data_IF_013384575871
#
_entry.id   IF_013384575871
#
_cell.length_a   1.000
_cell.length_b   1.000
_cell.length_c   1.000
_cell.angle_alpha   90.00
_cell.angle_beta   90.00
_cell.angle_gamma   90.00
#
_symmetry.space_group_name_H-M   'P 1'
#
loop_
_entity.id
_entity.type
_entity.pdbx_description
1 polymer ?
#
# COMPACT_ATOMS: atom_id res chain seq x y z
N UNK A 1 79.31 31.95 -29.34
CA UNK A 1 79.41 31.51 -30.71
C UNK A 1 78.48 30.41 -31.09
N UNK A 2 76.79 30.86 -31.78
CA UNK A 2 76.95 31.99 -32.62
C UNK A 2 75.41 31.53 -33.19
N UNK A 3 74.72 32.72 -33.36
CA UNK A 3 73.63 32.49 -34.29
C UNK A 3 72.40 31.25 -34.08
N UNK A 4 71.31 31.29 -34.09
CA UNK A 4 70.27 32.23 -35.30
C UNK A 4 69.20 33.00 -34.67
N UNK A 5 68.88 33.92 -35.35
CA UNK A 5 67.79 34.42 -35.73
C UNK A 5 66.53 34.52 -34.75
N UNK A 6 65.88 35.71 -34.42
CA UNK A 6 64.87 36.59 -34.86
C UNK A 6 64.04 36.62 -34.86
N UNK A 7 62.52 36.74 -34.62
CA UNK A 7 61.27 37.86 -35.17
C UNK A 7 60.38 37.79 -34.36
N UNK A 8 59.93 39.13 -33.43
CA UNK A 8 59.39 40.09 -33.32
C UNK A 8 57.85 40.13 -33.00
N UNK A 9 57.15 41.13 -32.54
CA UNK A 9 55.78 41.19 -32.00
C UNK A 9 54.81 41.51 -33.22
N UNK A 10 53.30 40.99 -33.08
CA UNK A 10 52.68 42.32 -33.29
C UNK A 10 51.31 41.20 -33.34
N UNK A 11 50.03 42.04 -32.88
CA UNK A 11 48.51 41.87 -32.90
C UNK A 11 47.56 41.53 -34.00
N UNK A 12 46.82 40.55 -33.93
CA UNK A 12 45.61 41.50 -34.05
C UNK A 12 44.06 40.31 -33.95
N UNK A 13 42.84 40.56 -33.50
CA UNK A 13 41.86 40.45 -32.78
C UNK A 13 41.53 39.17 -34.29
N UNK A 14 40.95 38.07 -33.79
CA UNK A 14 39.56 37.65 -34.63
C UNK A 14 38.25 37.40 -33.56
N UNK A 15 37.21 37.44 -33.44
CA UNK A 15 36.28 37.00 -33.13
C UNK A 15 35.66 36.13 -33.92
N UNK A 16 35.96 34.72 -33.61
CA UNK A 16 35.04 33.94 -34.59
C UNK A 16 33.61 33.22 -33.48
N UNK A 17 32.62 33.51 -34.32
CA UNK A 17 30.68 33.11 -34.05
C UNK A 17 30.92 31.57 -34.20
N UNK A 18 31.27 30.65 -33.13
CA UNK A 18 30.75 29.40 -33.19
C UNK A 18 29.40 29.01 -33.27
N UNK A 19 28.26 28.80 -34.03
CA UNK A 19 27.03 28.68 -34.09
C UNK A 19 27.85 26.93 -33.88
N UNK A 20 27.26 26.51 -32.49
CA UNK A 20 26.91 24.77 -32.37
C UNK A 20 25.36 24.62 -32.63
N UNK A 21 25.57 23.73 -33.54
CA UNK A 21 24.35 23.19 -34.02
C UNK A 21 24.01 21.73 -33.17
N UNK A 22 23.16 22.05 -32.09
CA UNK A 22 22.16 21.11 -31.00
C UNK A 22 21.90 20.29 -31.68
N UNK A 23 22.41 19.13 -32.59
CA UNK A 23 21.43 18.19 -32.90
C UNK A 23 20.85 17.55 -31.96
N UNK A 24 19.11 17.73 -31.93
CA UNK A 24 18.23 16.77 -31.00
C UNK A 24 18.05 15.86 -30.90
N UNK A 25 19.18 14.76 -30.38
CA UNK A 25 18.63 13.58 -29.99
C UNK A 25 17.12 13.60 -29.51
N UNK A 26 16.67 13.74 -29.75
CA UNK A 26 15.13 12.55 -28.69
C UNK A 26 15.71 11.15 -28.46
N UNK A 27 15.84 11.10 -27.39
CA UNK A 27 15.71 9.81 -26.77
C UNK A 27 14.14 10.14 -26.40
N UNK A 28 13.46 9.57 -26.94
CA UNK A 28 12.16 8.94 -26.25
C UNK A 28 12.31 8.02 -25.38
N UNK A 29 12.88 8.20 -24.52
CA UNK A 29 12.85 7.18 -23.23
C UNK A 29 11.46 7.01 -22.72
N UNK A 30 10.44 5.75 -22.91
CA UNK A 30 9.63 5.23 -23.03
C UNK A 30 10.43 5.30 -21.29
N UNK A 31 9.51 5.89 -20.14
CA UNK A 31 10.14 5.91 -18.76
C UNK A 31 9.29 5.21 -18.39
N UNK A 32 9.99 4.04 -18.52
CA UNK A 32 9.21 2.62 -17.28
C UNK A 32 8.84 3.57 -16.10
N UNK A 33 7.72 3.88 -15.51
CA UNK A 33 7.76 4.15 -14.12
C UNK A 33 7.80 3.77 -13.24
N UNK A 34 8.70 4.40 -12.77
CA UNK A 34 9.85 3.92 -11.55
C UNK A 34 8.90 3.22 -10.45
N UNK A 35 9.04 2.33 -9.83
CA UNK A 35 8.52 1.80 -8.54
C UNK A 35 8.56 2.61 -7.49
N UNK A 36 9.96 3.52 -7.73
CA UNK A 36 10.12 4.64 -6.51
C UNK A 36 8.89 5.96 -6.38
N UNK A 37 8.31 5.74 -7.20
CA UNK A 37 7.09 7.42 -7.42
C UNK A 37 5.85 7.25 -6.37
N UNK A 38 5.95 6.19 -5.88
CA UNK A 38 4.63 6.48 -4.54
C UNK A 38 5.21 7.07 -3.51
N UNK A 39 3.80 8.23 -3.48
CA UNK A 39 4.40 9.14 -2.52
C UNK A 39 4.22 8.72 -0.78
N UNK A 40 5.37 8.76 -0.01
CA UNK A 40 5.57 8.33 1.24
C UNK A 40 4.75 8.87 2.07
N UNK A 41 3.53 8.29 3.15
CA UNK A 41 2.59 8.87 3.72
C UNK A 41 3.07 7.92 5.12
N UNK A 42 2.59 8.91 6.34
CA UNK A 42 3.04 8.59 7.69
C UNK A 42 1.48 8.53 8.61
N UNK A 43 1.30 7.52 9.80
CA UNK A 43 0.69 7.96 10.54
C UNK A 43 -0.01 9.21 10.37
N UNK A 44 -0.92 9.62 10.81
CA UNK A 44 -2.15 10.98 11.40
C UNK A 44 -2.16 11.64 9.93
N UNK A 45 -1.62 11.32 8.60
CA UNK A 45 -1.89 11.87 7.32
C UNK A 45 -2.96 11.54 6.71
N UNK A 46 -3.57 12.68 5.93
CA UNK A 46 -5.27 12.56 5.67
C UNK A 46 -4.36 12.20 3.75
N UNK A 47 -5.06 11.27 3.06
CA UNK A 47 -5.06 11.30 1.76
C UNK A 47 -6.84 11.47 1.50
N UNK A 48 -7.52 11.86 0.37
CA UNK A 48 -8.30 12.15 -0.21
C UNK A 48 -8.48 11.31 -1.25
N UNK A 49 -9.76 10.38 -1.05
CA UNK A 49 -10.24 9.58 -1.92
C UNK A 49 -10.95 10.41 -3.24
N UNK A 50 -10.46 10.55 -4.36
CA UNK A 50 -11.16 10.66 -5.59
C UNK A 50 -12.29 10.04 -5.79
N UNK A 51 -13.36 10.29 -6.25
CA UNK A 51 -14.02 9.81 -7.44
C UNK A 51 -13.79 9.57 -9.02
N UNK A 52 -13.87 8.56 -9.43
CA UNK A 52 -13.00 8.41 -10.44
C UNK A 52 -14.58 8.05 -11.61
N UNK A 53 -14.63 8.06 -12.74
CA UNK A 53 -15.71 8.43 -13.91
C UNK A 53 -15.71 6.58 -14.08
N UNK A 54 -16.53 6.17 -14.65
CA UNK A 54 -17.05 4.99 -14.17
C UNK A 54 -16.23 3.54 -15.06
N UNK A 55 -15.41 2.84 -14.54
CA UNK A 55 -14.37 1.87 -14.44
C UNK A 55 -14.48 0.31 -13.79
N UNK A 56 -15.30 0.59 -13.17
CA UNK A 56 -15.22 -0.64 -12.11
C UNK A 56 -14.55 -2.01 -12.87
N UNK A 57 -14.77 -2.37 -14.12
CA UNK A 57 -14.12 -3.90 -14.65
C UNK A 57 -13.22 -3.39 -14.73
N UNK A 58 -12.34 -2.30 -14.86
CA UNK A 58 -10.78 -2.15 -14.58
C UNK A 58 -9.96 -1.70 -13.56
N UNK A 59 -10.88 -1.48 -12.50
CA UNK A 59 -10.79 -1.51 -11.21
C UNK A 59 -10.76 -2.95 -10.11
N UNK A 60 -11.59 -3.26 -10.77
CA UNK A 60 -11.37 -5.13 -10.28
C UNK A 60 -10.13 -6.14 -10.80
N UNK A 61 -9.67 -5.64 -11.51
CA UNK A 61 -8.02 -6.03 -12.05
C UNK A 61 -7.21 -5.80 -11.34
N UNK A 62 -6.22 -6.63 -11.10
CA UNK A 62 -4.95 -6.15 -10.18
C UNK A 62 -4.16 -5.21 -10.37
N UNK A 63 -3.95 -5.21 -12.31
CA UNK A 63 -3.16 -4.88 -13.37
C UNK A 63 -4.06 -4.41 -14.05
N UNK A 64 -5.67 -3.85 -13.52
CA UNK A 64 -6.45 -3.21 -14.55
C UNK A 64 -6.03 -1.42 -14.78
N UNK A 65 -6.55 -1.45 -16.17
CA UNK A 65 -5.99 0.01 -16.30
C UNK A 65 -6.98 1.74 -15.73
N UNK A 66 -8.09 1.24 -14.61
CA UNK A 66 -8.52 2.11 -14.08
C UNK A 66 -7.43 2.95 -12.90
N UNK A 67 -6.65 1.73 -12.07
CA UNK A 67 -5.51 2.33 -11.45
C UNK A 67 -4.68 3.16 -12.43
N UNK A 68 -4.58 3.08 -13.13
CA UNK A 68 -2.81 4.18 -13.74
C UNK A 68 -3.21 5.88 -13.60
N UNK A 69 -2.63 6.21 -13.28
CA UNK A 69 -2.46 7.80 -12.84
C UNK A 69 -3.56 8.07 -11.89
N UNK A 70 -3.96 6.97 -11.31
CA UNK A 70 -4.41 7.04 -9.57
C UNK A 70 -2.95 7.51 -8.71
N UNK A 71 -3.11 8.48 -7.50
CA UNK A 71 -1.99 8.42 -6.53
C UNK A 71 -1.70 7.14 -5.86
N UNK A 72 -0.43 6.82 -6.30
CA UNK A 72 0.13 5.39 -5.38
C UNK A 72 1.20 6.10 -3.92
N UNK A 73 0.39 5.72 -2.88
CA UNK A 73 1.04 5.64 -1.54
C UNK A 73 1.97 4.24 -1.25
N UNK A 74 3.09 4.99 0.07
CA UNK A 74 3.67 4.13 0.69
C UNK A 74 3.12 4.33 1.96
N UNK A 75 3.54 3.25 2.75
CA UNK A 75 3.61 2.95 4.33
C UNK A 75 4.33 2.07 4.54
N UNK A 76 5.20 2.55 5.60
CA UNK A 76 6.00 1.94 6.55
C UNK A 76 4.92 0.91 7.54
N UNK A 77 5.16 -0.34 7.20
CA UNK A 77 4.93 -1.55 8.36
C UNK A 77 5.80 -2.16 9.23
N UNK A 78 5.61 -2.06 10.38
CA UNK A 78 6.49 -2.58 12.04
C UNK A 78 5.75 -3.62 12.01
N UNK A 79 6.61 -4.65 13.22
CA UNK A 79 6.17 -5.60 13.53
C UNK A 79 5.33 -5.53 14.82
N UNK A 80 3.84 -6.38 14.61
CA UNK A 80 2.77 -6.02 15.57
C UNK A 80 3.40 -5.90 17.03
N UNK A 81 3.07 -5.23 17.96
CA UNK A 81 3.62 -5.13 19.55
C UNK A 81 2.99 -6.10 19.79
N UNK A 82 3.63 -6.94 20.47
CA UNK A 82 3.22 -8.46 21.10
C UNK A 82 2.55 -8.12 22.23
N UNK A 83 1.02 -8.29 22.47
CA UNK A 83 0.28 -8.40 22.97
C UNK A 83 -0.46 -9.45 23.76
N UNK A 84 0.42 -10.69 23.23
CA UNK A 84 0.40 -12.34 24.15
C UNK A 84 1.56 -12.88 24.27
N UNK A 85 1.64 -13.74 25.05
CA UNK A 85 3.25 -14.29 24.92
C UNK A 85 3.44 -14.83 23.82
N UNK A 86 2.56 -16.04 23.71
CA UNK A 86 2.80 -16.98 22.40
C UNK A 86 3.15 -15.71 21.29
N UNK A 87 2.91 -14.70 20.97
CA UNK A 87 3.52 -14.31 19.87
C UNK A 87 5.01 -13.52 20.37
N UNK A 88 5.53 -12.73 21.65
CA UNK A 88 6.59 -12.65 21.87
C UNK A 88 7.42 -13.68 21.53
N UNK A 89 7.11 -15.10 21.72
CA UNK A 89 8.11 -16.17 21.99
C UNK A 89 8.11 -16.54 20.65
N UNK A 90 7.27 -15.84 19.83
CA UNK A 90 7.75 -16.53 18.08
C UNK A 90 8.36 -15.29 17.37
N UNK A 91 8.36 -14.04 17.92
CA UNK A 91 9.03 -13.02 17.13
C UNK A 91 10.37 -13.03 17.99
N UNK A 92 10.79 -13.55 18.46
CA UNK A 92 11.79 -14.08 20.02
C UNK A 92 12.41 -15.12 18.77
N UNK A 93 11.76 -15.84 18.68
CA UNK A 93 13.00 -16.91 17.89
C UNK A 93 12.96 -17.17 16.72
N UNK A 94 12.26 -16.00 15.98
CA UNK A 94 12.61 -15.82 14.59
C UNK A 94 13.76 -14.48 14.77
N UNK A 95 13.90 -13.82 15.82
CA UNK A 95 14.47 -12.82 15.19
C UNK A 95 14.00 -11.06 15.01
N UNK A 96 15.12 -10.13 15.50
CA UNK A 96 14.34 -8.75 14.95
C UNK A 96 13.85 -8.81 13.51
N UNK A 97 12.25 -9.08 13.15
CA UNK A 97 11.98 -8.74 12.28
C UNK A 97 11.96 -7.12 11.68
N UNK A 98 12.75 -7.27 9.99
CA UNK A 98 12.46 -5.30 9.65
C UNK A 98 11.15 -5.38 8.90
N UNK A 99 10.83 -3.92 9.52
CA UNK A 99 9.39 -3.71 8.62
C UNK A 99 9.71 -3.47 7.03
N UNK A 100 8.69 -3.63 6.77
CA UNK A 100 8.56 -3.25 4.83
C UNK A 100 7.67 -2.07 4.74
N UNK A 101 7.65 -1.81 3.37
CA UNK A 101 6.94 -0.54 3.13
C UNK A 101 5.47 -1.53 2.15
N UNK A 102 4.37 -1.01 2.50
CA UNK A 102 3.33 -1.29 1.56
C UNK A 102 2.90 -0.10 0.56
N UNK A 103 2.61 -0.92 -0.56
CA UNK A 103 1.86 0.33 -1.11
C UNK A 103 0.84 0.07 -1.44
N UNK A 104 -0.51 1.47 -1.55
CA UNK A 104 -1.37 1.16 -1.75
C UNK A 104 -2.16 2.52 -3.10
N UNK A 105 -3.30 2.32 -3.48
CA UNK A 105 -3.78 3.11 -4.25
C UNK A 105 -5.46 2.83 -3.53
N UNK A 106 -6.16 3.99 -3.94
CA UNK A 106 -7.74 4.06 -3.09
C UNK A 106 -8.32 5.30 -4.04
N UNK A 107 -9.64 4.57 -4.24
CA UNK A 107 -10.44 5.66 -4.93
C UNK A 107 -11.76 5.12 -4.82
N UNK A 108 -12.93 6.08 -5.12
CA UNK A 108 -14.49 5.79 -5.44
C UNK A 108 -14.54 5.70 -7.18
N UNK A 109 -15.65 4.65 -7.41
CA UNK A 109 -16.68 4.87 -8.46
C UNK A 109 -17.64 3.88 -8.52
N UNK A 110 -18.92 4.46 -9.54
CA UNK A 110 -19.89 3.73 -9.51
C UNK A 110 -20.58 3.51 -7.78
N UNK A 111 -20.46 4.05 -6.62
CA UNK A 111 -21.41 3.69 -5.54
C UNK A 111 -19.99 2.34 -4.68
N UNK A 112 -18.95 2.56 -5.35
CA UNK A 112 -17.71 1.32 -4.36
C UNK A 112 -16.44 2.02 -4.07
N UNK A 113 -16.19 1.63 -3.08
CA UNK A 113 -14.81 2.10 -2.71
C UNK A 113 -13.56 0.97 -3.26
N UNK A 114 -13.07 1.47 -3.40
CA UNK A 114 -11.54 0.45 -4.33
C UNK A 114 -10.65 0.70 -3.46
N UNK A 115 -9.80 -0.59 -3.09
CA UNK A 115 -8.21 -0.48 -2.63
C UNK A 115 -7.29 -1.45 -3.02
N UNK A 116 -6.28 -0.93 -3.72
CA UNK A 116 -5.32 -1.97 -4.45
C UNK A 116 -3.99 -1.49 -3.49
N UNK A 117 -3.85 -2.91 -2.95
CA UNK A 117 -2.59 -2.92 -1.71
C UNK A 117 -1.67 -3.77 -2.86
N UNK A 118 -0.41 -3.47 -2.60
CA UNK A 118 1.27 -4.22 -3.34
C UNK A 118 2.38 -4.42 -1.76
N UNK A 119 2.72 -5.17 -2.06
CA UNK A 119 3.63 -6.16 -0.89
C UNK A 119 4.71 -6.87 -1.16
N UNK A 120 5.90 -6.69 -0.89
CA UNK A 120 6.97 -7.68 -1.27
C UNK A 120 6.68 -9.41 -0.52
N UNK A 121 6.68 -10.01 -1.26
CA UNK A 121 6.96 -11.16 -1.18
C UNK A 121 7.27 -12.26 -1.64
N UNK A 122 8.77 -12.89 -1.16
CA UNK A 122 9.37 -13.77 -1.71
C UNK A 122 8.89 -14.80 -1.91
N UNK A 123 7.70 -15.10 -1.35
CA UNK A 123 6.62 -16.53 -1.89
C UNK A 123 5.62 -16.27 -2.24
N UNK A 124 4.92 -17.45 -2.52
CA UNK A 124 3.62 -17.14 -3.01
C UNK A 124 2.69 -18.16 -2.20
N UNK A 125 2.66 -18.00 -0.87
CA UNK A 125 1.93 -19.10 0.57
C UNK A 125 0.82 -19.12 0.28
N UNK A 126 0.02 -19.65 -0.15
CA UNK A 126 -1.43 -20.24 -0.20
C UNK A 126 -1.27 -21.29 0.58
N UNK A 127 -0.69 -22.32 1.01
CA UNK A 127 -0.75 -23.61 1.87
C UNK A 127 -1.65 -23.02 3.01
N UNK A 128 -2.86 -23.42 3.80
CA UNK A 128 -3.08 -22.90 5.17
C UNK A 128 -3.38 -24.76 5.61
N UNK A 129 -2.95 -25.59 5.75
CA UNK A 129 -3.09 -26.70 6.03
C UNK A 129 -1.93 -26.75 7.79
N UNK A 130 -2.51 -27.90 8.51
CA UNK A 130 -1.47 -28.12 9.94
C UNK A 130 -0.17 -27.48 9.60
N UNK A 131 0.49 -26.33 10.32
CA UNK A 131 2.16 -25.88 10.01
C UNK A 131 2.84 -25.57 8.61
N UNK A 132 1.34 -24.98 8.10
CA UNK A 132 1.86 -24.31 6.84
C UNK A 132 0.81 -22.86 6.46
N UNK A 133 1.27 -21.76 6.82
CA UNK A 133 0.48 -20.00 6.95
C UNK A 133 0.03 -19.79 5.27
N UNK A 134 -0.73 -19.15 5.39
CA UNK A 134 -1.04 -18.74 3.90
C UNK A 134 -0.13 -17.49 3.96
N UNK A 135 0.01 -16.57 2.77
CA UNK A 135 0.07 -15.07 2.76
C UNK A 135 -1.33 -14.22 3.21
N UNK A 136 -1.16 -13.16 3.85
CA UNK A 136 -2.52 -12.28 4.22
C UNK A 136 -2.38 -10.82 4.04
N UNK A 137 -3.64 -9.97 3.86
CA UNK A 137 -3.59 -8.82 4.31
C UNK A 137 -4.92 -8.46 4.59
N UNK A 138 -4.91 -7.27 5.63
CA UNK A 138 -5.89 -6.60 6.06
C UNK A 138 -6.14 -5.33 6.12
N UNK A 139 -6.74 -4.82 6.01
CA UNK A 139 -7.66 -3.12 5.97
C UNK A 139 -8.40 -3.21 7.06
N UNK A 140 -8.34 -2.62 8.14
CA UNK A 140 -9.08 -2.00 9.10
C UNK A 140 -9.38 -0.14 9.24
N UNK A 141 -10.69 -0.42 9.88
CA UNK A 141 -11.53 0.90 9.76
C UNK A 141 -12.11 0.84 10.93
N UNK A 142 -11.42 2.27 11.17
CA UNK A 142 -12.07 2.76 12.82
C UNK A 142 -14.05 3.26 12.84
N UNK A 143 -14.31 2.78 13.51
CA UNK A 143 -15.68 3.01 13.50
C UNK A 143 -16.00 4.23 14.33
N UNK A 144 -15.15 4.60 14.74
CA UNK A 144 -15.53 5.98 15.78
C UNK A 144 -14.72 6.97 15.40
N UNK A 145 -14.01 8.00 15.71
CA UNK A 145 -13.13 8.65 15.80
C UNK A 145 -11.86 8.35 16.01
N UNK A 146 -10.78 8.32 15.69
CA UNK A 146 -8.79 7.93 15.45
C UNK A 146 -8.48 7.95 16.90
N UNK A 147 -8.98 9.30 17.64
CA UNK A 147 -8.38 9.60 18.96
C UNK A 147 -9.26 8.81 19.72
N UNK A 148 -10.24 8.21 19.93
CA UNK A 148 -11.05 7.52 20.68
C UNK A 148 -10.90 5.71 20.56
N UNK A 149 -10.42 5.03 18.96
CA UNK A 149 -10.17 3.90 18.25
C UNK A 149 -8.42 3.67 18.30
N UNK A 150 -8.10 2.44 18.77
CA UNK A 150 -7.10 2.08 19.00
C UNK A 150 -6.80 1.26 17.68
N UNK A 151 -5.67 2.00 17.20
CA UNK A 151 -5.29 0.93 15.49
C UNK A 151 -5.12 -0.22 15.92
N UNK A 152 -4.74 -0.84 17.60
CA UNK A 152 -4.90 -2.12 17.64
C UNK A 152 -5.23 -2.89 18.65
N UNK A 153 -6.36 -2.97 16.80
CA UNK A 153 -7.94 -4.18 17.14
C UNK A 153 -8.94 -3.47 17.77
N UNK A 154 -9.01 -1.68 18.15
CA UNK A 154 -9.60 -1.10 18.47
C UNK A 154 -10.20 -1.52 20.50
N UNK A 155 -11.16 -1.33 21.06
CA UNK A 155 -11.69 -1.60 22.22
C UNK A 155 -12.92 -2.06 22.11
N UNK A 156 -13.55 -2.33 23.18
CA UNK A 156 -15.01 -2.65 23.37
C UNK A 156 -16.07 -1.41 23.02
N UNK A 157 -15.57 -0.17 23.34
CA UNK A 157 -16.23 0.85 23.46
C UNK A 157 -16.23 1.84 22.27
N UNK A 158 -15.20 1.32 21.70
CA UNK A 158 -14.78 1.82 20.20
C UNK A 158 -14.31 0.61 19.23
N UNK A 159 -15.09 0.07 18.57
CA UNK A 159 -14.61 -1.18 17.61
C UNK A 159 -13.95 -0.84 16.51
N UNK A 160 -13.59 -1.77 15.36
CA UNK A 160 -12.85 -1.53 14.68
C UNK A 160 -13.97 -2.74 13.14
N UNK A 161 -13.73 -2.30 12.09
CA UNK A 161 -14.30 -2.91 10.67
C UNK A 161 -13.06 -3.63 9.96
N UNK A 162 -12.94 -4.98 10.11
CA UNK A 162 -11.40 -5.40 9.32
C UNK A 162 -11.99 -6.04 7.95
N UNK A 163 -11.02 -5.49 6.65
CA UNK A 163 -11.06 -6.40 5.73
C UNK A 163 -9.78 -7.22 5.37
N UNK A 164 -10.50 -8.43 5.17
CA UNK A 164 -9.30 -9.40 5.49
C UNK A 164 -8.96 -10.33 4.04
N UNK A 165 -8.15 -10.74 3.65
CA UNK A 165 -7.73 -11.72 2.70
C UNK A 165 -6.80 -12.26 3.03
N UNK A 166 -7.15 -13.53 2.50
CA UNK A 166 -6.12 -14.83 2.87
C UNK A 166 -5.79 -16.07 1.57
N UNK A 167 -4.62 -15.76 1.20
CA UNK A 167 -3.92 -17.18 0.36
C UNK A 167 -4.62 -17.85 -0.28
N UNK A 168 -4.90 -18.70 1.19
CA UNK A 168 -5.46 -20.26 0.90
C UNK A 168 -6.72 -19.76 0.93
N UNK A 169 -7.79 -19.10 0.39
CA UNK A 169 -9.17 -19.17 0.20
C UNK A 169 -9.05 -18.07 -0.58
N UNK A 170 -8.22 -17.40 -0.88
CA UNK A 170 -8.37 -16.33 -1.71
C UNK A 170 -9.70 -15.75 -2.10
N UNK A 171 -9.88 -15.38 -0.88
CA UNK A 171 -11.30 -14.53 -0.61
C UNK A 171 -10.93 -13.34 0.37
N UNK A 172 -11.76 -12.17 0.58
CA UNK A 172 -11.54 -11.50 1.64
C UNK A 172 -13.14 -11.58 2.69
N UNK A 173 -12.65 -11.38 4.03
CA UNK A 173 -13.61 -11.54 4.78
C UNK A 173 -13.93 -10.28 5.38
N UNK A 174 -15.28 -10.15 5.63
CA UNK A 174 -15.65 -9.21 6.95
C UNK A 174 -15.69 -9.09 8.19
N UNK A 175 -14.98 -8.76 8.99
CA UNK A 175 -14.94 -8.52 10.75
C UNK A 175 -14.73 -7.44 10.84
N UNK A 176 -15.38 -8.18 12.63
CA UNK A 176 -14.90 -6.99 13.37
C UNK A 176 -14.42 -6.98 14.69
N UNK A 177 -13.53 -6.36 15.41
CA UNK A 177 -12.87 -6.51 16.59
C UNK A 177 -13.00 -5.40 17.69
N UNK A 178 -12.88 -5.19 18.99
CA UNK A 178 -13.41 -4.58 20.23
C UNK A 178 -12.32 -4.96 21.25
N UNK A 179 -10.69 -4.73 19.97
CA UNK A 179 -9.93 -5.30 20.82
C UNK A 179 -9.13 -6.90 20.74
N UNK A 180 -8.41 -6.70 21.15
CA UNK A 180 -7.19 -8.18 21.10
C UNK A 180 -8.30 -9.75 21.83
N UNK A 181 -7.88 -10.43 20.77
CA UNK A 181 -8.69 -11.90 20.86
C UNK A 181 -10.23 -11.91 20.95
N UNK A 182 -10.86 -10.45 20.52
CA UNK A 182 -12.09 -10.61 20.08
C UNK A 182 -13.05 -10.19 18.66
N UNK A 183 -11.92 -11.04 17.76
CA UNK A 183 -11.97 -11.12 16.46
C UNK A 183 -13.50 -11.50 16.16
N UNK A 184 -14.32 -11.28 15.40
CA UNK A 184 -15.37 -11.76 15.12
C UNK A 184 -15.69 -11.27 13.71
N UNK A 185 -16.01 -12.75 13.10
CA UNK A 185 -16.89 -12.67 12.05
C UNK A 185 -18.30 -11.24 11.88
N UNK A 186 -18.69 -10.41 11.09
CA UNK A 186 -19.91 -9.97 11.20
C UNK A 186 -21.01 -10.79 9.90
N UNK A 187 -22.03 -10.90 10.17
CA UNK A 187 -23.25 -11.35 8.96
C UNK A 187 -22.99 -10.71 7.43
N UNK A 188 -22.61 -9.52 7.75
CA UNK A 188 -22.63 -8.72 6.45
C UNK A 188 -21.34 -9.03 5.73
N UNK A 189 -21.12 -9.75 4.44
CA UNK A 189 -19.71 -9.94 3.60
C UNK A 189 -20.14 -9.58 1.99
N UNK A 190 -20.11 -8.42 1.91
CA UNK A 190 -20.33 -7.57 1.08
C UNK A 190 -18.79 -7.07 0.40
N UNK A 191 -18.22 -7.36 1.02
CA UNK A 191 -16.43 -7.17 0.49
C UNK A 191 -15.87 -8.11 -0.53
N UNK A 192 -15.73 -7.93 -1.79
CA UNK A 192 -14.94 -8.64 -2.57
C UNK A 192 -13.33 -8.08 -2.05
N UNK A 193 -12.68 -9.47 -2.65
CA UNK A 193 -11.58 -9.42 -3.36
C UNK A 193 -10.96 -9.34 -4.76
N UNK A 194 -9.68 -9.56 -5.70
CA UNK A 194 -9.28 -10.09 -6.16
C UNK A 194 -7.57 -9.82 -6.14
N UNK A 195 -6.89 -11.35 -6.45
CA UNK A 195 -5.27 -11.50 -6.24
C UNK A 195 -5.20 -11.93 -7.06
N UNK A 196 -3.25 -11.34 -6.98
CA UNK A 196 -2.21 -11.69 -8.32
C UNK A 196 -0.74 -11.75 -7.64
N UNK A 197 0.08 -12.44 -7.90
CA UNK A 197 1.09 -13.25 -7.61
C UNK A 197 2.18 -12.23 -8.54
N UNK A 198 3.47 -11.82 -8.51
CA UNK A 198 4.44 -11.75 -9.76
C UNK A 198 5.88 -12.07 -9.25
N UNK A 199 5.92 -13.06 -9.67
CA UNK A 199 7.20 -14.17 -9.49
C UNK A 199 8.29 -13.46 -10.06
N UNK A 200 9.61 -13.30 -9.38
CA UNK A 200 9.95 -12.42 -9.75
C UNK A 200 11.35 -12.31 -8.56
N UNK A 201 12.41 -10.97 -8.96
CA UNK A 201 13.45 -11.19 -7.63
C UNK A 201 12.59 -10.01 -6.87
N UNK A 202 12.38 -11.20 -5.35
CA UNK A 202 11.89 -10.68 -4.18
C UNK A 202 10.44 -10.62 -4.19
N UNK A 203 9.77 -11.20 -5.32
CA UNK A 203 8.42 -11.70 -5.78
C UNK A 203 7.28 -10.23 -4.76
N UNK A 204 6.30 -10.00 -5.18
CA UNK A 204 4.89 -9.36 -5.21
C UNK A 204 3.70 -10.20 -5.43
N UNK A 205 2.95 -9.24 -4.23
CA UNK A 205 1.54 -9.56 -4.02
C UNK A 205 0.65 -8.31 -4.11
N UNK A 206 -0.19 -8.57 -5.12
CA UNK A 206 -1.50 -7.41 -5.04
C UNK A 206 -2.65 -8.19 -4.94
N UNK A 207 -3.47 -7.05 -4.32
CA UNK A 207 -4.76 -7.74 -3.60
C UNK A 207 -5.28 -6.38 -3.72
N UNK A 208 -6.84 -6.48 -4.19
CA UNK A 208 -7.66 -5.45 -5.08
C UNK A 208 -9.01 -5.78 -3.83
N UNK A 209 -9.27 -4.94 -3.16
CA UNK A 209 -10.66 -5.34 -1.98
C UNK A 209 -11.67 -4.16 -2.57
N UNK A 210 -13.02 -4.21 -2.60
CA UNK A 210 -13.90 -3.69 -3.46
C UNK A 210 -15.32 -3.83 -1.95
N UNK A 211 -15.78 -2.82 -1.88
CA UNK A 211 -17.52 -2.86 -1.23
C UNK A 211 -18.42 -1.63 -1.61
N UNK A 212 -19.40 -1.98 -1.60
CA UNK A 212 -20.16 -0.55 -1.95
C UNK A 212 -19.86 -0.16 -0.84
N UNK A 213 -20.01 1.28 -1.00
CA UNK A 213 -20.16 2.68 -0.21
C UNK A 213 -21.45 2.46 0.55
N UNK A 214 -22.84 2.26 -0.07
CA UNK A 214 -23.76 1.85 0.94
C UNK A 214 -23.45 0.40 1.64
N UNK A 215 -23.93 1.06 2.73
CA UNK A 215 -24.15 -0.82 3.93
C UNK A 215 -24.73 -0.67 5.15
N UNK A 216 -25.46 -1.22 5.40
CA UNK A 216 -26.55 -1.25 6.51
C UNK A 216 -25.98 -2.30 8.32
N UNK A 217 -24.74 -2.82 7.81
CA UNK A 217 -24.59 -3.51 9.03
C UNK A 217 -23.84 -2.73 9.75
N UNK A 218 -24.29 -3.17 11.65
CA UNK A 218 -24.02 -2.94 12.74
C UNK A 218 -22.29 -2.37 12.83
N UNK A 219 -21.30 -3.25 12.08
CA UNK A 219 -19.74 -3.24 12.18
C UNK A 219 -19.16 -3.05 10.87
N UNK A 220 -20.48 -1.72 10.03
CA UNK A 220 -19.58 -1.50 9.25
C UNK A 220 -18.55 -0.55 9.06
N UNK A 221 -17.99 0.05 8.09
CA UNK A 221 -16.96 1.44 8.02
C UNK A 221 -18.08 2.20 7.26
N UNK A 222 -18.01 3.59 7.10
CA UNK A 222 -18.83 4.04 6.84
C UNK A 222 -17.87 5.12 5.82
N UNK A 223 -18.19 5.57 4.53
CA UNK A 223 -17.26 5.75 3.82
C UNK A 223 -18.15 7.45 3.16
N UNK A 224 -18.96 7.90 4.40
CA UNK A 224 -19.38 9.38 3.60
C UNK A 224 -18.29 10.62 4.32
N UNK A 225 -17.78 10.67 4.89
CA UNK A 225 -16.77 11.57 5.53
C UNK A 225 -15.71 11.95 5.14
N UNK A 226 -14.59 10.74 6.43
CA UNK A 226 -13.74 10.27 6.42
C UNK A 226 -13.76 9.30 7.01
N UNK A 227 -12.48 8.55 7.24
CA UNK A 227 -12.47 7.36 8.26
C UNK A 227 -11.27 7.02 8.36
N UNK A 228 -10.73 6.29 9.39
CA UNK A 228 -9.61 6.05 9.76
C UNK A 228 -9.41 5.35 8.79
N UNK A 229 -7.90 4.46 8.15
CA UNK A 229 -7.38 3.34 8.02
C UNK A 229 -6.41 2.59 8.36
N UNK A 230 -5.75 1.90 9.04
CA UNK A 230 -4.75 1.21 9.36
C UNK A 230 -4.53 -0.16 8.60
N UNK A 231 -3.38 -0.78 8.67
CA UNK A 231 -2.80 -2.47 7.51
C UNK A 231 -2.42 -3.27 8.21
N UNK A 232 -2.01 -4.24 8.25
CA UNK A 232 -1.75 -5.73 8.10
C UNK A 232 -1.30 -6.19 7.24
N UNK A 233 -0.18 -6.87 7.04
CA UNK A 233 0.32 -8.46 6.34
C UNK A 233 0.98 -9.43 7.35
N UNK A 234 0.63 -10.71 6.52
CA UNK A 234 1.57 -11.48 7.37
C UNK A 234 1.96 -12.28 5.96
N UNK A 235 3.09 -12.76 6.45
CA UNK A 235 4.18 -13.52 5.58
C UNK A 235 3.98 -15.07 6.13
N UNK A 236 3.52 -15.67 5.25
CA UNK A 236 3.04 -17.71 4.99
C UNK A 236 4.27 -18.42 5.74
N UNK A 237 5.67 -18.16 4.70
CA UNK A 237 6.71 -18.91 4.41
C UNK A 237 7.77 -18.49 5.89
N UNK A 238 7.55 -17.55 6.70
CA UNK A 238 8.17 -16.95 8.16
C UNK A 238 6.83 -17.69 8.99
N UNK A 239 5.64 -18.04 8.95
CA UNK A 239 4.77 -18.88 9.76
C UNK A 239 3.80 -17.33 10.88
N UNK A 240 4.16 -16.26 10.31
CA UNK A 240 3.08 -14.90 10.52
C UNK A 240 1.46 -15.39 10.60
N UNK A 241 1.06 -15.21 11.42
CA UNK A 241 -0.26 -15.54 11.69
C UNK A 241 -1.04 -15.09 12.96
N UNK A 242 -2.43 -14.67 13.02
CA UNK A 242 -2.87 -14.00 14.35
C UNK A 242 -2.47 -12.72 14.60
N UNK A 243 -2.02 -12.24 15.52
CA UNK A 243 -0.94 -11.37 16.11
C UNK A 243 0.06 -11.20 15.54
N UNK A 244 1.07 -12.45 14.95
CA UNK A 244 1.94 -12.30 14.40
C UNK A 244 2.28 -11.64 13.50
N UNK A 245 2.59 -10.59 12.88
CA UNK A 245 2.02 -9.97 11.89
C UNK A 245 2.97 -8.12 11.76
N UNK A 246 3.30 -7.85 10.49
CA UNK A 246 3.48 -6.33 9.89
C UNK A 246 2.50 -5.69 10.28
N UNK A 247 2.00 -4.07 10.77
CA UNK A 247 1.43 -3.22 10.83
C UNK A 247 1.39 -1.68 10.36
N UNK A 248 1.06 -1.25 10.08
CA UNK A 248 1.07 0.58 10.17
C UNK A 248 0.78 1.13 11.18
N UNK A 249 2.01 1.72 11.44
CA UNK A 249 1.84 2.17 13.38
C UNK A 249 1.08 3.31 13.24
N UNK A 250 -0.22 3.26 13.06
CA UNK A 250 -1.21 4.08 13.77
C UNK A 250 -2.10 4.00 11.84
N UNK A 251 -2.74 4.91 12.50
CA UNK A 251 -3.93 5.49 11.26
C UNK A 251 -3.56 6.83 10.23
N UNK A 252 -4.29 5.87 9.04
CA UNK A 252 -4.33 7.05 8.13
C UNK A 252 -5.86 7.40 8.11
N UNK A 253 -5.99 8.88 7.87
CA UNK A 253 -7.07 9.62 7.46
C UNK A 253 -7.49 9.50 6.21
N UNK A 254 -8.31 8.61 6.20
CA UNK A 254 -9.20 8.58 4.51
C UNK A 254 -10.04 9.53 4.08
N UNK A 255 -9.87 11.16 3.73
CA UNK A 255 -11.40 11.59 3.80
C UNK A 255 -11.79 11.41 2.10
N UNK A 256 -13.45 11.33 1.86
CA UNK A 256 -13.97 11.40 1.36
C UNK A 256 -14.38 12.60 0.60
N UNK A 257 -13.90 12.50 -0.79
CA UNK A 257 -14.32 14.47 -1.38
C UNK A 257 -15.89 14.22 -1.34
N UNK A 258 -16.76 14.98 -1.00
CA UNK A 258 -18.50 15.32 -1.03
C UNK A 258 -18.29 15.23 -2.68
N UNK A 259 -19.88 15.02 -3.07
CA UNK A 259 -20.48 15.20 -4.47
C UNK A 259 -20.66 16.72 -4.77
N UNK A 260 -19.88 17.53 -4.93
CA UNK A 260 -20.03 19.37 -5.60
C UNK A 260 -21.57 19.61 -5.80
#
# INVERSE_FOLDING_TARGET
>A
MGRTNVIARITNRLAAKLSVLVAGASIVGCAALDPELATPIAPGQTIVLADVEPRDSDLAATDGSGWRGLPEYRIELIPAPPVHSSITLRQTERGDQVGQGLHFQATRSNGRVWFRLRWHDASEDRDGTLGHFPDAIALQFALQDSSRTSYLMGTPDAPVNIWHWKGSTDRAENLAAGGFGSLTRVTEQGVEAASAYRAGRGGEWIVVFSRAIESEGEFEASFANSVPVAFAVWQGSIGQRDGDKLVSPGWVELRIQGES
#
